data_IF_540904349934
#
_entry.id   IF_540904349934
#
_cell.length_a   1.000
_cell.length_b   1.000
_cell.length_c   1.000
_cell.angle_alpha   90.00
_cell.angle_beta   90.00
_cell.angle_gamma   90.00
#
_symmetry.space_group_name_H-M   'P 1'
#
loop_
_entity.id
_entity.type
_entity.pdbx_description
1 polymer ?
#
# COMPACT_ATOMS: atom_id res chain seq x y z
N UNK A 1 2.63 -26.06 15.00
CA UNK A 1 2.51 -24.81 14.01
C UNK A 1 1.42 -23.90 14.32
N UNK A 2 1.62 -22.55 15.33
CA UNK A 2 0.22 -22.10 14.94
C UNK A 2 0.40 -20.81 14.07
N UNK A 3 -0.75 -21.54 12.74
CA UNK A 3 -0.67 -20.43 12.02
C UNK A 3 -1.45 -19.33 12.49
N UNK A 4 -0.66 -18.53 13.32
CA UNK A 4 -1.43 -16.79 13.97
C UNK A 4 -1.18 -15.93 12.47
N UNK A 5 -2.74 -16.75 11.97
CA UNK A 5 -3.11 -15.79 10.86
C UNK A 5 -4.35 -15.30 11.32
N UNK A 6 -4.47 -14.11 12.43
CA UNK A 6 -5.44 -13.43 12.89
C UNK A 6 -5.67 -12.84 11.59
N UNK A 7 -7.30 -13.11 11.58
CA UNK A 7 -8.45 -12.77 10.23
C UNK A 7 -8.75 -11.29 9.73
N UNK A 8 -8.27 -10.66 11.16
CA UNK A 8 -9.12 -9.27 11.05
C UNK A 8 -8.19 -8.45 12.18
N UNK A 9 -6.75 -8.19 11.96
CA UNK A 9 -5.97 -7.50 12.32
C UNK A 9 -5.94 -5.94 12.00
N UNK A 10 -6.64 -5.01 12.45
CA UNK A 10 -6.73 -3.79 12.17
C UNK A 10 -5.34 -3.31 13.27
N UNK A 11 -4.25 -3.77 12.71
CA UNK A 11 -3.27 -3.12 13.75
C UNK A 11 -2.89 -1.88 12.55
N UNK A 12 -2.54 -0.93 13.49
CA UNK A 12 -1.83 0.43 12.52
C UNK A 12 -0.52 -0.01 12.47
N UNK A 13 0.13 -0.75 11.66
CA UNK A 13 0.91 -1.42 10.96
C UNK A 13 2.11 -0.17 11.21
N UNK A 14 3.14 0.09 11.97
CA UNK A 14 3.87 1.34 12.31
C UNK A 14 4.75 1.68 10.53
N UNK A 15 4.36 2.97 10.52
CA UNK A 15 5.35 3.25 9.34
C UNK A 15 6.89 2.68 8.93
N UNK A 16 7.62 1.95 10.19
CA UNK A 16 8.63 1.21 9.83
C UNK A 16 8.29 -0.38 9.43
N UNK A 17 7.12 -0.76 9.60
CA UNK A 17 7.14 -2.43 9.40
C UNK A 17 5.78 -2.05 7.91
N UNK A 18 5.48 -1.14 7.59
CA UNK A 18 4.58 -0.71 6.03
C UNK A 18 6.15 -0.51 5.40
N UNK A 19 7.06 0.21 5.56
CA UNK A 19 8.22 0.24 4.61
C UNK A 19 8.85 -1.14 4.67
N UNK A 20 9.12 -1.68 5.14
CA UNK A 20 9.51 -3.39 5.67
C UNK A 20 9.01 -4.06 4.30
N UNK A 21 7.70 -3.93 4.50
CA UNK A 21 6.76 -4.77 3.87
C UNK A 21 6.73 -4.24 2.04
N UNK A 22 7.00 -2.76 1.71
CA UNK A 22 6.91 -2.30 0.17
C UNK A 22 8.60 -2.84 -0.23
N UNK A 23 9.51 -2.64 0.91
CA UNK A 23 10.70 -3.03 0.60
C UNK A 23 11.19 -4.25 -0.03
N UNK A 24 10.95 -5.32 0.48
CA UNK A 24 10.31 -6.68 0.14
C UNK A 24 9.26 -6.77 -1.35
N UNK A 25 8.31 -6.20 -1.28
CA UNK A 25 7.97 -6.38 -2.52
C UNK A 25 8.46 -5.75 -4.05
N UNK A 26 9.13 -4.52 -3.56
CA UNK A 26 10.01 -4.08 -4.67
C UNK A 26 11.15 -4.83 -4.89
N UNK A 27 12.02 -5.88 -3.90
CA UNK A 27 12.92 -6.63 -4.31
C UNK A 27 12.68 -7.86 -4.88
N UNK A 28 11.01 -8.22 -4.86
CA UNK A 28 10.73 -9.87 -5.31
C UNK A 28 10.94 -10.29 -4.45
N UNK A 29 11.44 -10.33 -2.86
CA UNK A 29 11.49 -11.62 -1.83
C UNK A 29 10.41 -11.98 -1.51
N UNK A 30 9.90 -13.50 -2.48
CA UNK A 30 8.67 -14.15 -1.91
C UNK A 30 8.56 -15.06 -2.71
N UNK A 31 6.89 -16.27 -2.17
CA UNK A 31 6.69 -16.16 -3.49
C UNK A 31 4.96 -14.96 -4.27
N UNK A 32 4.98 -15.46 -5.23
CA UNK A 32 3.92 -14.10 -5.96
C UNK A 32 2.60 -14.15 -4.78
N UNK A 33 2.21 -14.98 -4.27
CA UNK A 33 1.27 -15.52 -3.08
C UNK A 33 1.77 -14.34 -1.91
N UNK A 34 2.80 -14.49 -1.60
CA UNK A 34 3.38 -13.84 -0.45
C UNK A 34 3.55 -12.21 -0.95
N UNK A 35 4.10 -11.83 -2.00
CA UNK A 35 4.00 -10.43 -2.51
C UNK A 35 2.65 -9.63 -2.36
N UNK A 36 1.59 -10.46 -2.96
CA UNK A 36 0.32 -10.37 -3.06
C UNK A 36 -0.37 -9.58 -1.85
N UNK A 37 -0.23 -10.94 -0.99
CA UNK A 37 -1.00 -10.94 0.68
C UNK A 37 0.09 -9.46 1.36
N UNK A 38 0.95 -9.44 1.01
CA UNK A 38 2.23 -8.23 1.32
C UNK A 38 1.39 -6.67 1.33
N UNK A 39 1.04 -6.81 -0.04
CA UNK A 39 0.53 -5.79 -1.28
C UNK A 39 -0.55 -5.54 -0.27
N UNK A 40 -1.56 -6.33 -0.58
CA UNK A 40 -2.96 -6.30 0.37
C UNK A 40 -3.04 -6.02 1.30
N UNK A 41 -2.03 -5.98 2.45
CA UNK A 41 -1.29 -5.66 3.97
C UNK A 41 -1.41 -4.39 3.49
N UNK A 42 -0.56 -3.64 2.73
CA UNK A 42 -0.22 -2.54 2.70
C UNK A 42 -1.17 -1.83 2.33
N UNK A 43 -1.85 -1.60 1.48
CA UNK A 43 -3.19 -0.98 0.90
C UNK A 43 -4.37 -1.16 1.88
N UNK A 44 -4.93 -2.04 2.78
CA UNK A 44 -5.33 -2.04 3.73
C UNK A 44 -4.92 -0.60 5.05
N UNK A 45 -3.71 -0.61 5.00
CA UNK A 45 -2.85 0.34 5.98
C UNK A 45 -2.56 1.93 5.38
N UNK A 46 -3.24 1.91 4.37
CA UNK A 46 -2.98 3.74 3.70
C UNK A 46 -4.05 3.63 3.32
N UNK A 47 -3.69 5.05 3.42
CA UNK A 47 -5.84 5.99 2.74
C UNK A 47 -5.39 5.85 1.03
N UNK A 48 -3.92 5.46 0.63
CA UNK A 48 -3.69 5.66 -0.95
C UNK A 48 -4.45 4.28 -1.91
N UNK A 49 -5.79 4.37 -2.18
CA UNK A 49 -6.32 3.25 -2.88
C UNK A 49 -5.12 2.86 -4.40
N UNK A 50 -4.04 3.43 -4.79
CA UNK A 50 -3.20 2.88 -5.63
C UNK A 50 -1.56 3.06 -5.34
N UNK A 51 -1.64 2.21 -3.93
CA UNK A 51 -0.38 2.50 -3.85
C UNK A 51 0.73 1.01 -4.86
N UNK A 52 -0.04 0.08 -5.42
CA UNK A 52 0.38 -0.93 -6.02
C UNK A 52 0.70 -0.20 -7.26
N UNK A 53 -0.04 1.07 -7.59
CA UNK A 53 0.45 1.81 -8.95
C UNK A 53 2.12 2.75 -8.84
N UNK A 54 2.45 2.94 -7.29
CA UNK A 54 3.85 3.70 -6.96
C UNK A 54 4.50 2.42 -7.19
N UNK A 55 4.16 1.11 -6.92
CA UNK A 55 5.41 0.23 -6.75
C UNK A 55 5.88 -0.14 -8.23
N UNK A 56 4.85 -0.39 -8.98
CA UNK A 56 4.76 -1.35 -10.06
C UNK A 56 4.93 -0.27 -11.34
N UNK A 57 4.53 0.97 -11.20
CA UNK A 57 4.55 2.20 -12.27
C UNK A 57 4.83 3.58 -12.26
N UNK A 58 5.73 3.75 -11.27
CA UNK A 58 6.43 4.63 -10.78
C UNK A 58 7.66 4.34 -11.21
N UNK A 59 8.11 6.07 -12.41
CA UNK A 59 9.15 6.02 -12.52
C UNK A 59 10.20 7.33 -11.83
N UNK A 60 9.98 7.41 -10.85
CA UNK A 60 10.56 7.98 -10.11
C UNK A 60 11.60 7.58 -8.93
N UNK A 61 11.85 6.18 -9.47
CA UNK A 61 12.40 4.95 -8.82
C UNK A 61 12.62 5.67 -7.25
N UNK A 62 11.31 5.57 -6.41
CA UNK A 62 10.84 5.84 -5.04
C UNK A 62 11.08 4.78 -4.01
N UNK A 63 12.08 5.22 -3.23
CA UNK A 63 11.89 4.37 -2.24
C UNK A 63 11.51 3.87 -1.13
N UNK A 64 11.34 2.49 -0.72
CA UNK A 64 10.05 2.11 0.22
C UNK A 64 9.44 2.71 0.61
N UNK A 65 10.47 3.75 1.59
CA UNK A 65 10.37 4.60 2.79
C UNK A 65 9.07 5.94 2.10
N UNK A 66 9.48 6.50 0.73
CA UNK A 66 8.72 7.38 -0.16
C UNK A 66 7.31 6.93 -0.38
N UNK A 67 7.47 5.53 -0.76
CA UNK A 67 5.92 5.04 -1.64
C UNK A 67 5.13 5.32 -0.45
N UNK A 68 5.53 4.89 1.24
CA UNK A 68 4.81 4.71 2.00
C UNK A 68 3.81 6.23 2.44
N UNK A 69 5.57 6.94 2.91
CA UNK A 69 5.23 8.23 3.00
C UNK A 69 3.80 9.05 1.89
N UNK A 70 4.21 8.47 0.77
CA UNK A 70 3.42 9.26 -0.20
C UNK A 70 1.57 8.82 -0.07
N UNK A 71 1.80 7.67 -0.24
CA UNK A 71 0.22 6.76 0.25
C UNK A 71 0.10 7.35 1.74
N UNK A 72 0.50 7.15 2.57
CA UNK A 72 0.01 7.99 4.17
C UNK A 72 -0.10 9.38 4.20
N UNK A 73 0.61 10.40 3.22
CA UNK A 73 0.06 11.61 3.15
C UNK A 73 -1.14 11.66 2.01
N UNK A 74 -0.95 10.72 1.28
CA UNK A 74 -2.21 10.74 0.28
C UNK A 74 -4.02 11.42 0.82
N UNK A 75 -4.31 12.55 -0.13
CA UNK A 75 -5.19 12.87 0.46
C UNK A 75 -6.29 12.94 -0.76
N UNK A 76 -7.41 12.52 -1.01
CA UNK A 76 -8.80 12.13 -2.03
C UNK A 76 -8.79 13.46 -2.76
N UNK A 77 -8.39 14.43 -3.91
CA UNK A 77 -9.02 15.12 -4.77
C UNK A 77 -10.66 15.10 -4.28
N UNK A 78 -10.98 16.12 -4.03
CA UNK A 78 -12.76 15.52 -4.13
C UNK A 78 -13.32 16.26 -4.83
N UNK A 79 -13.48 15.87 -6.59
CA UNK A 79 -14.27 16.83 -7.50
C UNK A 79 -15.46 16.86 -7.48
N UNK A 80 -15.72 18.40 -7.54
CA UNK A 80 -17.10 19.19 -7.58
C UNK A 80 -18.02 18.28 -8.50
N UNK A 81 -19.32 18.33 -7.48
CA UNK A 81 -20.24 17.04 -8.32
C UNK A 81 -20.72 17.56 -10.26
N UNK A 82 -20.17 16.64 -10.99
CA UNK A 82 -20.63 17.07 -12.22
C UNK A 82 -22.31 17.03 -12.11
N UNK A 83 -22.43 18.37 -12.06
CA UNK A 83 -23.82 19.09 -12.72
C UNK A 83 -23.99 18.10 -14.43
N UNK A 84 -24.10 17.03 -14.53
CA UNK A 84 -25.28 16.30 -15.72
C UNK A 84 -26.40 17.70 -15.77
N UNK A 85 -26.37 18.53 -16.57
CA UNK A 85 -26.92 19.06 -17.03
C UNK A 85 -28.42 18.16 -17.36
N UNK A 86 -29.53 18.30 -16.92
CA UNK A 86 -30.73 17.22 -17.32
C UNK A 86 -31.02 18.05 -18.93
#
# INVERSE_FOLDING_TARGET
MSLDRNPLKLQKLNRSELIQLVDKIIRGEGTEEELDSMLTEVMQNTPHPGISNLIYWDDRDLSAAEIVDEALAYQPIILPPHESSS
#
